data_IF_760319390158
#
_entry.id   IF_760319390158
#
_cell.length_a   1.000
_cell.length_b   1.000
_cell.length_c   1.000
_cell.angle_alpha   90.00
_cell.angle_beta   90.00
_cell.angle_gamma   90.00
#
_symmetry.space_group_name_H-M   'P 1'
#
loop_
_entity.id
_entity.type
_entity.pdbx_description
1 polymer ?
#
# COMPACT_ATOMS: atom_id res chain seq x y z
N UNK A 1 -32.27 2.63 -58.64
CA UNK A 1 -32.43 2.11 -59.89
C UNK A 1 -34.00 2.36 -60.66
N UNK A 2 -34.60 1.09 -60.19
CA UNK A 2 -36.05 0.87 -60.06
C UNK A 2 -36.89 2.09 -60.53
N UNK A 3 -37.25 3.29 -60.28
CA UNK A 3 -37.54 4.18 -60.37
C UNK A 3 -37.25 4.75 -62.02
N UNK A 4 -35.51 4.97 -62.20
CA UNK A 4 -35.23 5.42 -63.37
C UNK A 4 -36.03 4.32 -64.25
N UNK A 5 -35.76 3.26 -64.31
CA UNK A 5 -36.22 2.28 -65.55
C UNK A 5 -37.84 2.25 -65.39
N UNK A 6 -38.66 2.83 -64.91
CA UNK A 6 -40.05 3.34 -64.59
C UNK A 6 -40.26 4.85 -65.43
N UNK A 7 -39.14 5.83 -65.22
CA UNK A 7 -39.53 7.18 -65.27
C UNK A 7 -38.76 6.91 -66.85
N UNK A 8 -38.18 5.56 -67.71
CA UNK A 8 -37.46 5.62 -68.57
C UNK A 8 -38.65 4.88 -69.47
N UNK A 9 -39.49 4.15 -68.94
CA UNK A 9 -40.39 3.36 -70.31
C UNK A 9 -39.91 2.34 -70.20
N UNK A 10 -39.32 2.02 -69.85
CA UNK A 10 -38.41 0.25 -70.41
C UNK A 10 -39.45 -0.80 -69.71
N UNK A 11 -39.81 -1.77 -70.94
CA UNK A 11 -40.69 -2.75 -70.69
C UNK A 11 -39.88 -3.48 -69.33
N UNK A 12 -41.05 -3.81 -68.57
CA UNK A 12 -40.59 -4.51 -67.62
C UNK A 12 -40.09 -6.10 -67.84
N UNK A 13 -38.44 -6.41 -66.73
CA UNK A 13 -38.28 -7.15 -67.02
C UNK A 13 -37.89 -8.50 -65.71
N UNK A 14 -39.55 -8.30 -65.36
CA UNK A 14 -39.60 -8.99 -64.24
C UNK A 14 -39.82 -10.61 -64.49
N UNK A 15 -38.91 -11.77 -63.77
CA UNK A 15 -38.75 -13.01 -63.49
C UNK A 15 -39.95 -13.06 -63.11
N UNK A 16 -40.47 -12.63 -62.55
CA UNK A 16 -41.77 -13.42 -61.54
C UNK A 16 -43.33 -12.96 -62.29
N UNK A 17 -42.91 -12.15 -63.43
CA UNK A 17 -44.23 -11.52 -64.28
C UNK A 17 -45.63 -10.38 -63.94
N UNK A 18 -44.78 -9.60 -62.22
CA UNK A 18 -45.24 -8.83 -61.78
C UNK A 18 -45.09 -7.57 -62.55
N UNK A 19 -45.57 -6.73 -63.01
CA UNK A 19 -45.42 -5.58 -63.49
C UNK A 19 -44.96 -4.67 -62.46
N UNK A 20 -44.16 -3.61 -62.86
CA UNK A 20 -43.01 -3.32 -61.87
C UNK A 20 -43.69 -2.14 -61.90
N UNK A 21 -44.71 -1.34 -60.74
CA UNK A 21 -45.25 0.11 -60.53
C UNK A 21 -44.50 0.75 -59.42
N UNK A 22 -44.89 2.07 -59.52
CA UNK A 22 -45.20 2.57 -58.38
C UNK A 22 -45.42 2.01 -57.15
N UNK A 23 -46.62 1.79 -56.93
CA UNK A 23 -47.38 1.07 -55.77
C UNK A 23 -46.16 -0.45 -55.36
N UNK A 24 -45.52 -1.02 -56.11
CA UNK A 24 -45.01 -2.27 -55.56
C UNK A 24 -43.36 -1.56 -54.76
N UNK A 25 -43.00 -0.60 -55.87
CA UNK A 25 -41.13 -0.42 -55.65
C UNK A 25 -41.20 0.34 -54.28
N UNK A 26 -42.14 1.54 -54.17
CA UNK A 26 -42.03 2.21 -52.95
C UNK A 26 -42.73 1.32 -51.45
N UNK A 27 -43.54 0.14 -51.26
CA UNK A 27 -43.63 -0.67 -50.39
C UNK A 27 -42.10 -1.31 -50.09
N UNK A 28 -41.58 -2.00 -51.55
CA UNK A 28 -40.27 -2.31 -51.31
C UNK A 28 -38.86 -1.81 -50.80
N UNK A 29 -38.79 -0.55 -51.18
CA UNK A 29 -37.85 0.18 -50.68
C UNK A 29 -38.36 0.47 -49.07
N UNK A 30 -39.30 0.53 -48.48
CA UNK A 30 -39.89 0.88 -47.31
C UNK A 30 -39.27 -0.52 -46.52
N UNK A 31 -39.75 -1.47 -46.82
CA UNK A 31 -39.32 -2.77 -46.05
C UNK A 31 -37.93 -2.92 -46.31
N UNK A 32 -37.01 -2.78 -47.10
CA UNK A 32 -35.66 -2.88 -47.18
C UNK A 32 -35.20 -2.05 -46.29
N UNK A 33 -35.47 -0.82 -46.09
CA UNK A 33 -35.39 0.22 -45.21
C UNK A 33 -35.09 -0.38 -44.18
N UNK A 34 -36.45 -1.09 -43.12
CA UNK A 34 -36.92 -1.27 -42.10
C UNK A 34 -36.00 -2.56 -41.79
N UNK A 35 -36.06 -3.49 -43.05
CA UNK A 35 -35.06 -4.37 -42.60
C UNK A 35 -33.76 -4.37 -42.50
N UNK A 36 -33.13 -3.37 -42.92
CA UNK A 36 -31.13 -2.78 -42.96
C UNK A 36 -31.93 -2.56 -41.36
N UNK A 37 -32.39 -1.50 -41.01
CA UNK A 37 -32.72 -0.65 -39.63
C UNK A 37 -32.48 -2.31 -38.84
N UNK A 38 -33.61 -3.45 -38.59
CA UNK A 38 -33.16 -4.28 -37.82
C UNK A 38 -31.97 -4.68 -37.18
N UNK A 39 -31.20 -4.90 -38.81
CA UNK A 39 -29.87 -5.60 -38.74
C UNK A 39 -28.92 -4.67 -38.23
N UNK A 40 -29.10 -3.09 -37.66
CA UNK A 40 -27.99 -2.23 -37.24
C UNK A 40 -28.56 -2.64 -35.97
N UNK A 41 -30.04 -2.21 -35.30
CA UNK A 41 -30.26 -2.35 -34.17
C UNK A 41 -29.94 -3.90 -33.68
N UNK A 42 -29.59 -5.28 -34.04
CA UNK A 42 -29.34 -6.32 -33.66
C UNK A 42 -27.93 -6.48 -34.02
N UNK A 43 -27.24 -5.25 -34.50
CA UNK A 43 -25.71 -5.61 -34.11
C UNK A 43 -24.98 -4.82 -32.76
N UNK A 44 -25.94 -3.27 -32.67
CA UNK A 44 -26.21 -2.58 -31.67
C UNK A 44 -26.37 -3.66 -30.46
N UNK A 45 -27.14 -4.44 -30.12
CA UNK A 45 -27.37 -5.33 -29.16
C UNK A 45 -26.34 -6.17 -29.32
N UNK A 46 -25.61 -6.94 -29.85
CA UNK A 46 -24.59 -7.75 -29.59
C UNK A 46 -23.38 -7.43 -29.18
N UNK A 47 -23.39 -6.13 -29.59
CA UNK A 47 -21.67 -4.91 -29.34
C UNK A 47 -22.48 -4.80 -27.37
N UNK A 48 -23.78 -4.31 -26.86
CA UNK A 48 -23.96 -4.56 -25.75
C UNK A 48 -23.66 -5.47 -24.96
N UNK A 49 -24.20 -7.04 -25.57
CA UNK A 49 -23.92 -8.09 -24.64
C UNK A 49 -22.00 -8.36 -24.62
N UNK A 50 -21.21 -8.14 -25.86
CA UNK A 50 -20.29 -8.08 -25.36
C UNK A 50 -19.30 -7.23 -24.74
N UNK A 51 -19.79 -5.91 -24.88
CA UNK A 51 -18.98 -5.67 -23.84
C UNK A 51 -19.80 -5.68 -22.03
N UNK A 52 -21.20 -6.09 -22.64
CA UNK A 52 -21.62 -6.50 -20.75
C UNK A 52 -20.87 -7.69 -20.48
N UNK A 53 -20.42 -8.51 -21.32
CA UNK A 53 -19.66 -10.15 -20.96
C UNK A 53 -18.31 -9.94 -20.57
N UNK A 54 -17.55 -8.79 -21.08
CA UNK A 54 -16.11 -8.60 -20.72
C UNK A 54 -16.36 -7.78 -19.54
N UNK A 55 -17.24 -7.32 -19.22
CA UNK A 55 -17.05 -6.15 -17.99
C UNK A 55 -18.03 -7.48 -16.29
N UNK A 56 -18.18 -8.17 -17.17
CA UNK A 56 -18.59 -9.28 -16.19
C UNK A 56 -17.58 -10.18 -16.05
N UNK A 57 -16.84 -10.89 -16.80
CA UNK A 57 -15.39 -11.52 -16.89
C UNK A 57 -14.73 -10.77 -16.31
N UNK A 58 -14.39 -9.84 -16.11
CA UNK A 58 -13.12 -8.77 -15.06
C UNK A 58 -13.96 -9.04 -13.70
N UNK A 59 -14.96 -8.63 -13.52
CA UNK A 59 -15.57 -9.05 -12.17
C UNK A 59 -15.05 -10.34 -11.56
N UNK A 60 -15.32 -11.27 -12.54
CA UNK A 60 -15.83 -12.55 -12.35
C UNK A 60 -14.21 -12.79 -11.46
N UNK A 61 -13.35 -12.46 -12.65
CA UNK A 61 -11.78 -12.58 -12.13
C UNK A 61 -11.34 -12.05 -11.00
N UNK A 62 -11.64 -10.99 -10.76
CA UNK A 62 -11.59 -10.19 -9.21
C UNK A 62 -11.97 -11.30 -8.24
N UNK A 63 -13.67 -11.81 -8.63
CA UNK A 63 -14.42 -12.37 -6.84
C UNK A 63 -13.89 -13.71 -6.91
N UNK A 64 -13.30 -14.45 -8.07
CA UNK A 64 -12.56 -15.91 -8.22
C UNK A 64 -10.88 -15.74 -7.97
N UNK A 65 -10.37 -14.31 -7.28
CA UNK A 65 -9.12 -14.46 -7.13
C UNK A 65 -8.78 -15.26 -5.97
N UNK A 66 -8.08 -16.08 -5.46
CA UNK A 66 -7.37 -17.07 -4.57
C UNK A 66 -7.03 -15.67 -3.28
N UNK A 67 -7.77 -16.01 -1.81
CA UNK A 67 -7.29 -15.45 -0.83
C UNK A 67 -5.49 -15.68 -0.97
N UNK A 68 -5.18 -14.69 -0.42
CA UNK A 68 -3.81 -14.75 0.62
C UNK A 68 -3.48 -15.81 0.80
N UNK A 69 -2.48 -16.53 0.73
CA UNK A 69 -2.11 -17.76 1.09
C UNK A 69 -1.42 -17.68 3.02
N UNK A 70 -2.00 -18.38 3.96
CA UNK A 70 -1.33 -17.65 5.23
C UNK A 70 -1.44 -18.82 6.42
N UNK A 71 -0.70 -19.71 6.50
CA UNK A 71 -0.77 -20.66 7.08
C UNK A 71 0.29 -20.35 8.51
N UNK A 72 0.06 -18.85 9.13
CA UNK A 72 0.85 -18.62 10.47
C UNK A 72 -0.17 -18.75 11.87
N UNK A 73 0.27 -19.67 13.01
CA UNK A 73 -0.14 -19.63 13.71
C UNK A 73 -0.23 -18.73 15.07
N UNK A 74 1.61 -18.12 15.14
CA UNK A 74 1.56 -17.63 15.91
C UNK A 74 0.41 -15.78 15.84
N UNK A 75 -0.20 -16.06 16.88
CA UNK A 75 -1.10 -14.74 16.77
C UNK A 75 -0.75 -13.53 17.70
N UNK A 76 -0.99 -12.44 17.41
CA UNK A 76 -0.90 -10.54 18.48
C UNK A 76 -1.75 -11.03 19.62
N UNK A 77 -1.88 -10.89 20.70
CA UNK A 77 -2.82 -10.49 21.95
C UNK A 77 -2.46 -9.25 22.42
N UNK A 78 -3.26 -8.58 23.67
CA UNK A 78 -3.34 -8.21 24.49
C UNK A 78 -2.55 -8.86 25.88
N UNK A 79 -1.63 -8.67 26.44
CA UNK A 79 -0.82 -9.64 27.70
C UNK A 79 -0.51 -8.65 29.15
N UNK A 80 -0.47 -8.93 30.12
CA UNK A 80 -0.43 -8.76 30.91
C UNK A 80 0.62 -9.23 31.81
N UNK A 81 1.37 -8.72 33.21
CA UNK A 81 2.45 -9.68 33.45
C UNK A 81 1.93 -10.02 35.02
N UNK A 82 1.29 -11.23 34.72
CA UNK A 82 0.91 -12.38 35.89
C UNK A 82 1.54 -12.19 37.62
N UNK A 83 1.25 -11.03 38.53
CA UNK A 83 1.80 -10.75 39.72
C UNK A 83 2.66 -11.64 40.78
N UNK A 84 2.08 -12.75 40.18
CA UNK A 84 2.34 -14.25 41.54
C UNK A 84 3.41 -14.86 40.65
N UNK A 85 3.77 -14.76 39.26
CA UNK A 85 4.24 -15.67 38.31
C UNK A 85 5.55 -14.47 38.10
N UNK A 86 5.22 -13.36 37.33
CA UNK A 86 6.01 -12.40 36.74
C UNK A 86 6.35 -13.05 35.25
N UNK A 87 5.10 -13.98 34.72
CA UNK A 87 5.35 -14.41 33.09
C UNK A 87 4.29 -13.50 32.69
N UNK A 88 4.35 -13.12 31.56
CA UNK A 88 3.31 -12.88 30.72
C UNK A 88 1.90 -13.99 30.34
N UNK A 89 1.20 -13.36 30.48
CA UNK A 89 0.02 -14.07 30.22
C UNK A 89 -1.20 -13.33 29.32
N UNK A 90 -2.03 -13.84 28.63
CA UNK A 90 -2.80 -12.98 27.74
C UNK A 90 -3.93 -12.37 28.75
N UNK A 91 -4.36 -10.96 28.24
CA UNK A 91 -5.14 -10.54 28.64
C UNK A 91 -6.63 -10.31 27.71
N UNK A 92 -7.70 -10.50 28.59
CA UNK A 92 -9.02 -10.14 27.56
C UNK A 92 -9.44 -8.95 27.00
N UNK A 93 -8.56 -7.89 28.11
CA UNK A 93 -9.26 -6.48 27.79
C UNK A 93 -7.64 -5.53 27.43
N UNK A 94 -8.13 -4.83 26.50
CA UNK A 94 -6.61 -3.67 26.32
C UNK A 94 -5.83 -3.23 27.74
N UNK A 95 -4.76 -3.51 27.65
CA UNK A 95 -3.42 -3.18 28.31
C UNK A 95 -2.64 -1.97 28.27
N UNK A 96 -2.62 -2.06 26.86
CA UNK A 96 -1.40 -1.26 26.26
C UNK A 96 -0.11 -1.74 25.67
N UNK A 97 -0.17 -3.59 26.48
CA UNK A 97 0.81 -4.12 26.14
C UNK A 97 0.47 -5.40 25.57
N UNK A 98 1.34 -5.80 24.07
CA UNK A 98 1.04 -7.00 23.65
C UNK A 98 2.23 -7.96 23.57
N UNK A 99 1.99 -9.02 23.24
CA UNK A 99 2.67 -10.13 23.08
C UNK A 99 2.50 -11.09 21.74
N UNK A 100 3.15 -11.94 21.32
CA UNK A 100 2.97 -13.18 20.47
C UNK A 100 2.52 -14.25 21.58
N UNK A 101 1.54 -14.40 20.84
CA UNK A 101 0.97 -16.11 21.69
C UNK A 101 1.43 -17.32 20.90
N UNK A 102 2.78 -17.43 21.41
CA UNK A 102 3.24 -18.65 19.96
C UNK A 102 3.21 -20.12 20.76
N UNK A 103 2.18 -21.05 20.32
CA UNK A 103 1.76 -22.41 20.63
C UNK A 103 3.10 -22.89 19.97
N UNK A 104 4.11 -23.96 20.61
CA UNK A 104 4.70 -24.40 20.35
C UNK A 104 4.48 -26.15 19.86
N UNK A 105 4.11 -26.49 18.43
CA UNK A 105 3.79 -27.30 17.81
C UNK A 105 4.19 -28.80 18.57
N UNK A 106 5.56 -28.81 18.80
CA UNK A 106 5.91 -30.21 19.23
C UNK A 106 5.69 -30.73 20.68
N UNK A 107 5.32 -29.58 21.67
CA UNK A 107 5.73 -29.96 22.73
C UNK A 107 4.19 -29.54 23.41
N UNK A 108 2.95 -28.49 22.80
CA UNK A 108 1.80 -28.13 22.56
C UNK A 108 1.82 -26.85 23.79
N UNK A 109 3.07 -26.55 24.40
CA UNK A 109 2.83 -25.08 25.04
C UNK A 109 2.86 -23.93 24.43
N UNK A 110 2.09 -22.87 25.23
CA UNK A 110 2.25 -21.42 24.62
C UNK A 110 3.41 -21.04 25.52
N UNK A 111 4.12 -20.42 24.56
CA UNK A 111 5.23 -18.92 24.58
C UNK A 111 4.58 -17.69 24.94
N UNK A 112 4.36 -16.70 25.89
CA UNK A 112 3.95 -15.52 25.31
C UNK A 112 5.47 -14.83 25.19
N UNK A 113 5.57 -14.29 23.96
CA UNK A 113 6.67 -13.00 23.74
C UNK A 113 6.41 -12.05 23.57
N UNK A 114 7.01 -10.96 24.39
CA UNK A 114 6.68 -9.48 24.41
C UNK A 114 7.14 -9.20 23.17
N UNK A 115 6.16 -7.79 22.50
CA UNK A 115 6.38 -7.09 21.28
C UNK A 115 7.08 -6.09 21.49
N UNK A 116 8.22 -6.36 20.85
CA UNK A 116 9.55 -5.17 21.16
C UNK A 116 10.04 -4.42 19.97
N UNK A 117 9.60 -5.37 18.74
CA UNK A 117 9.97 -4.93 17.51
C UNK A 117 11.24 -5.00 16.97
N UNK A 118 12.44 -6.20 17.33
CA UNK A 118 13.15 -6.97 17.27
C UNK A 118 13.08 -7.31 15.76
N UNK A 119 13.75 -6.83 14.92
CA UNK A 119 13.65 -7.66 13.64
C UNK A 119 15.14 -7.84 13.04
N UNK A 120 15.04 -9.07 12.46
CA UNK A 120 16.41 -9.55 12.08
C UNK A 120 15.98 -10.31 10.70
N UNK A 121 16.54 -9.66 9.40
CA UNK A 121 16.45 -10.09 8.39
C UNK A 121 18.20 -10.80 8.08
N UNK A 122 18.35 -12.16 7.75
CA UNK A 122 19.20 -12.91 7.26
C UNK A 122 19.70 -13.72 6.18
N UNK A 123 20.51 -13.02 5.83
CA UNK A 123 20.91 -14.26 4.33
C UNK A 123 19.59 -14.48 3.38
N UNK A 124 19.17 -13.22 3.07
CA UNK A 124 17.71 -13.49 2.31
C UNK A 124 18.19 -13.01 0.55
N UNK A 125 17.46 -13.87 0.08
CA UNK A 125 17.74 -13.91 -1.87
C UNK A 125 15.84 -13.46 -1.97
N UNK A 126 15.98 -13.02 -3.03
CA UNK A 126 14.22 -12.60 -3.35
C UNK A 126 14.34 -12.45 -4.77
N UNK A 127 12.75 -12.63 -5.70
CA UNK A 127 12.63 -12.20 -6.86
C UNK A 127 11.21 -11.98 -7.24
N UNK A 128 10.97 -11.20 -7.42
CA UNK A 128 9.42 -11.19 -8.03
C UNK A 128 9.08 -12.02 -9.07
N UNK A 129 9.80 -12.44 -9.60
CA UNK A 129 9.70 -13.61 -10.50
C UNK A 129 10.45 -14.77 -10.68
N UNK A 130 10.59 -15.69 -10.67
CA UNK A 130 11.57 -16.93 -10.48
C UNK A 130 13.37 -16.50 -11.57
N UNK A 131 12.82 -15.78 -12.39
CA UNK A 131 14.21 -15.60 -13.60
C UNK A 131 14.66 -14.30 -12.99
N UNK A 132 14.07 -13.33 -11.78
CA UNK A 132 14.63 -12.25 -11.80
C UNK A 132 14.68 -11.72 -10.24
N UNK A 133 16.04 -12.19 -9.71
CA UNK A 133 16.49 -11.95 -8.25
C UNK A 133 16.75 -10.24 -8.46
N UNK A 134 16.22 -10.13 -6.99
CA UNK A 134 16.33 -8.31 -6.85
C UNK A 134 17.10 -7.86 -5.52
N UNK A 135 17.06 -8.95 -4.80
CA UNK A 135 17.87 -8.88 -3.54
C UNK A 135 18.80 -10.34 -3.19
N UNK A 136 19.80 -9.85 -3.06
CA UNK A 136 21.22 -10.99 -3.11
C UNK A 136 21.65 -11.32 -1.81
N UNK A 137 21.68 -12.29 -0.96
CA UNK A 137 22.03 -12.51 0.42
C UNK A 137 21.90 -11.31 1.32
N UNK A 138 20.90 -10.88 1.14
CA UNK A 138 20.35 -9.46 2.00
C UNK A 138 20.43 -9.70 3.81
N UNK A 139 21.00 -9.27 4.75
CA UNK A 139 21.03 -9.05 6.11
C UNK A 139 21.36 -7.78 6.34
N UNK A 140 19.76 -7.69 7.65
CA UNK A 140 19.76 -6.76 8.09
C UNK A 140 18.91 -6.54 9.59
N UNK A 141 19.32 -5.99 10.58
CA UNK A 141 19.28 -5.91 12.09
C UNK A 141 18.85 -4.91 12.40
N UNK A 142 17.76 -4.38 13.40
CA UNK A 142 17.10 -3.81 13.91
C UNK A 142 17.00 -4.29 15.45
N UNK A 143 17.72 -3.31 16.23
CA UNK A 143 16.78 -3.78 17.38
C UNK A 143 16.19 -2.68 18.12
N UNK A 144 15.16 -3.16 19.14
CA UNK A 144 13.73 -2.38 19.37
C UNK A 144 14.84 -0.81 19.68
N UNK A 145 14.16 0.05 19.16
CA UNK A 145 13.85 1.77 19.37
C UNK A 145 15.11 2.34 18.42
N UNK A 146 15.70 1.10 17.55
CA UNK A 146 16.82 1.81 16.47
C UNK A 146 15.77 2.48 15.54
N UNK A 147 16.74 3.66 14.61
CA UNK A 147 16.34 4.03 13.56
C UNK A 147 17.83 3.59 12.10
N UNK A 148 16.87 2.56 11.52
CA UNK A 148 17.36 1.80 10.44
C UNK A 148 17.36 2.97 8.96
N UNK A 149 18.17 3.26 8.53
CA UNK A 149 17.57 4.22 6.71
C UNK A 149 18.44 3.11 5.50
N UNK A 150 17.42 3.09 4.68
CA UNK A 150 17.79 2.33 3.41
C UNK A 150 18.31 3.42 2.50
N UNK A 151 19.35 3.41 1.86
CA UNK A 151 19.80 4.59 1.19
C UNK A 151 20.44 3.79 -0.20
N UNK A 152 20.57 4.41 -1.39
CA UNK A 152 20.79 3.61 -2.59
C UNK A 152 19.61 4.36 -3.61
N UNK A 153 19.86 3.76 -4.76
CA UNK A 153 19.58 4.66 -6.03
C UNK A 153 17.86 3.85 -6.27
N UNK A 154 17.23 4.38 -7.19
CA UNK A 154 15.88 3.53 -7.46
C UNK A 154 16.19 2.45 -8.26
N UNK A 155 15.02 1.35 -7.78
CA UNK A 155 15.31 -0.24 -7.89
C UNK A 155 16.39 -1.19 -7.39
N UNK A 156 17.01 -0.32 -6.66
CA UNK A 156 18.11 -0.85 -5.72
C UNK A 156 17.51 -2.06 -4.54
N UNK A 157 16.27 -2.15 -4.58
CA UNK A 157 15.85 -2.89 -3.62
C UNK A 157 15.26 -2.44 -2.09
N UNK A 158 15.13 -1.33 -2.08
CA UNK A 158 14.89 -0.58 -0.35
C UNK A 158 13.51 -1.23 -0.32
N UNK A 159 12.56 -0.65 -1.38
CA UNK A 159 11.27 -0.99 -1.01
C UNK A 159 10.87 -2.31 -1.12
N UNK A 160 11.50 -3.64 -1.45
CA UNK A 160 11.20 -5.09 -1.76
C UNK A 160 11.95 -5.38 -0.13
N UNK A 161 13.14 -5.04 0.53
CA UNK A 161 13.24 -5.06 1.74
C UNK A 161 12.18 -4.70 2.78
N UNK A 162 11.64 -3.86 2.63
CA UNK A 162 10.19 -3.08 3.45
C UNK A 162 8.95 -3.98 3.03
N UNK A 163 8.37 -4.68 1.71
CA UNK A 163 7.63 -5.57 1.54
C UNK A 163 7.58 -6.83 2.21
N UNK A 164 8.82 -7.27 2.42
CA UNK A 164 9.42 -8.94 3.00
C UNK A 164 9.66 -8.44 4.32
N UNK A 165 9.45 -7.51 4.85
CA UNK A 165 9.34 -6.96 6.49
C UNK A 165 7.78 -7.06 6.90
N UNK A 166 7.25 -6.62 5.72
CA UNK A 166 5.61 -6.79 5.87
C UNK A 166 4.68 -7.82 5.71
N UNK A 167 5.87 -8.76 4.97
CA UNK A 167 5.18 -9.83 4.32
C UNK A 167 4.21 -9.82 3.42
N UNK A 168 4.37 -9.32 2.93
CA UNK A 168 3.63 -9.15 1.47
C UNK A 168 4.13 -10.23 0.18
N UNK A 169 5.73 -11.08 0.22
CA UNK A 169 5.82 -11.62 -0.25
C UNK A 169 6.16 -12.43 0.77
N UNK A 170 6.20 -13.97 0.35
CA UNK A 170 6.80 -14.95 1.45
C UNK A 170 8.45 -15.14 0.64
N UNK A 171 9.08 -15.57 1.38
CA UNK A 171 10.33 -15.76 1.02
C UNK A 171 11.36 -17.33 0.89
N UNK A 172 11.88 -17.88 -0.10
CA UNK A 172 11.95 -18.98 -0.80
C UNK A 172 13.58 -19.34 0.17
N UNK A 173 14.35 -18.55 0.12
CA UNK A 173 15.98 -18.34 1.08
C UNK A 173 16.29 -17.20 2.09
N UNK A 174 16.72 -17.87 2.96
CA UNK A 174 16.98 -17.37 4.23
C UNK A 174 15.90 -16.93 5.34
N UNK A 175 16.20 -16.45 6.21
CA UNK A 175 15.47 -16.56 7.35
C UNK A 175 15.00 -14.55 7.62
N UNK A 176 13.54 -14.18 7.60
CA UNK A 176 12.88 -13.10 8.73
C UNK A 176 12.45 -13.45 10.18
N UNK A 177 12.97 -13.22 11.24
CA UNK A 177 12.66 -12.76 11.98
C UNK A 177 12.38 -11.83 12.71
N UNK A 178 11.06 -12.15 13.70
CA UNK A 178 10.17 -10.68 14.27
C UNK A 178 10.48 -10.85 15.77
N UNK A 179 10.93 -10.27 16.61
CA UNK A 179 10.76 -10.96 18.26
C UNK A 179 11.53 -11.85 18.29
N UNK A 180 12.36 -12.62 17.37
CA UNK A 180 12.84 -13.97 17.60
C UNK A 180 12.22 -15.02 16.77
N UNK A 181 10.32 -14.47 16.38
CA UNK A 181 9.81 -15.55 16.13
C UNK A 181 10.24 -15.32 14.27
N UNK A 182 10.27 -16.27 13.58
CA UNK A 182 10.03 -16.59 11.83
C UNK A 182 8.88 -15.82 11.32
N UNK A 183 8.60 -15.23 10.84
CA UNK A 183 7.25 -14.38 10.37
C UNK A 183 6.74 -15.17 9.76
N UNK A 184 7.28 -16.58 9.21
CA UNK A 184 6.19 -17.26 8.10
C UNK A 184 5.23 -17.85 9.80
N UNK A 185 6.03 -17.90 10.52
CA UNK A 185 4.93 -18.49 11.92
C UNK A 185 3.80 -17.71 12.37
N UNK A 186 3.89 -16.19 11.79
CA UNK A 186 3.19 -15.26 12.73
C UNK A 186 1.88 -15.28 11.60
N UNK A 187 0.71 -14.85 11.98
CA UNK A 187 -0.64 -14.80 10.94
C UNK A 187 -0.43 -13.28 9.94
N UNK A 188 -0.80 -13.22 9.38
CA UNK A 188 -0.03 -12.11 8.35
C UNK A 188 -1.05 -10.80 8.68
N UNK A 189 -2.00 -10.80 9.13
CA UNK A 189 -2.77 -9.83 9.42
C UNK A 189 -2.62 -9.33 11.26
N UNK A 190 -1.44 -10.14 11.62
CA UNK A 190 -1.30 -9.88 13.13
C UNK A 190 0.29 -8.80 12.96
N UNK A 191 1.02 -9.54 12.10
CA UNK A 191 2.31 -9.09 11.80
C UNK A 191 1.63 -7.47 11.28
N UNK A 192 1.07 -7.27 10.13
CA UNK A 192 1.42 -6.51 9.68
C UNK A 192 0.01 -4.68 10.75
N UNK A 193 -0.78 -5.99 12.02
CA UNK A 193 -1.01 -5.07 13.25
C UNK A 193 -0.19 -4.47 13.62
N UNK A 194 0.77 -5.15 13.79
CA UNK A 194 2.33 -4.95 14.79
C UNK A 194 3.11 -3.85 14.25
N UNK A 195 3.06 -3.49 13.07
CA UNK A 195 3.84 -2.58 12.22
C UNK A 195 3.17 -1.56 11.36
N UNK A 196 3.30 -0.16 11.81
CA UNK A 196 3.52 1.17 11.40
C UNK A 196 3.72 1.36 10.03
N UNK A 197 2.73 1.69 9.09
CA UNK A 197 3.11 1.71 7.82
C UNK A 197 2.95 3.23 7.33
N UNK A 198 3.79 3.87 6.52
CA UNK A 198 3.28 5.52 6.22
C UNK A 198 3.98 5.77 5.11
N UNK A 199 3.87 5.74 3.96
CA UNK A 199 3.83 5.11 2.47
C UNK A 199 4.31 7.18 1.92
N UNK A 200 4.67 7.31 1.18
CA UNK A 200 5.04 8.08 0.07
C UNK A 200 3.56 8.61 -0.68
N UNK A 201 2.77 7.77 -0.92
CA UNK A 201 1.24 8.02 -1.20
C UNK A 201 0.23 7.84 -0.53
N UNK A 202 -0.33 9.06 0.02
CA UNK A 202 -0.92 8.92 0.98
C UNK A 202 -2.57 8.66 0.38
N UNK A 203 -3.25 7.52 0.59
CA UNK A 203 -4.46 7.64 0.44
C UNK A 203 -5.81 7.67 1.25
N UNK A 204 -6.26 8.87 1.56
CA UNK A 204 -7.62 8.74 2.42
C UNK A 204 -8.81 8.07 2.08
N UNK A 205 -9.85 8.13 2.80
CA UNK A 205 -10.64 7.08 2.59
C UNK A 205 -11.72 8.72 2.17
N UNK A 206 -12.84 8.06 1.65
CA UNK A 206 -14.26 9.18 1.63
C UNK A 206 -15.12 8.88 2.98
N UNK A 207 -15.10 9.74 3.92
CA UNK A 207 -15.25 9.64 5.27
C UNK A 207 -14.88 11.43 6.06
N UNK A 208 -14.76 11.44 7.40
CA UNK A 208 -14.72 12.27 7.99
C UNK A 208 -12.68 12.42 8.08
N UNK A 209 -12.37 13.47 8.72
CA UNK A 209 -11.03 13.37 9.13
C UNK A 209 -10.81 12.54 10.09
N UNK A 210 -12.09 12.01 11.64
CA UNK A 210 -11.56 11.78 12.54
C UNK A 210 -11.94 10.21 11.79
N UNK A 211 -12.41 10.20 10.97
CA UNK A 211 -12.25 8.60 10.59
C UNK A 211 -11.14 8.52 10.14
N UNK A 212 -10.79 9.10 9.05
CA UNK A 212 -9.41 8.88 8.68
C UNK A 212 -8.35 8.44 9.70
N UNK A 213 -8.34 9.27 10.95
CA UNK A 213 -7.18 8.77 11.72
C UNK A 213 -7.34 7.68 12.37
N UNK A 214 -8.55 7.65 12.92
CA UNK A 214 -9.32 6.22 13.57
C UNK A 214 -9.07 5.10 12.77
N UNK A 215 -9.24 4.98 11.80
CA UNK A 215 -8.45 3.51 10.65
C UNK A 215 -7.54 3.14 11.35
N UNK A 216 -6.44 4.14 11.69
CA UNK A 216 -5.20 3.17 12.41
C UNK A 216 -5.31 2.56 13.77
N UNK A 217 -6.38 2.64 14.34
CA UNK A 217 -7.58 1.97 15.58
C UNK A 217 -8.47 2.34 15.96
N UNK A 218 -9.51 1.45 14.97
CA UNK A 218 -11.11 1.35 15.24
C UNK A 218 -11.94 1.78 16.67
N UNK A 219 -10.63 0.90 17.52
CA UNK A 219 -11.47 0.94 18.71
C UNK A 219 -10.88 2.37 19.69
N UNK A 220 -9.86 2.88 18.70
CA UNK A 220 -9.51 4.63 19.86
C UNK A 220 -10.92 5.40 19.59
N UNK A 221 -10.62 6.16 20.74
CA UNK A 221 -11.52 7.19 21.49
C UNK A 221 -11.61 8.75 20.83
N UNK A 222 -12.10 9.43 20.80
CA UNK A 222 -11.96 10.75 20.01
C UNK A 222 -10.71 11.55 20.53
N UNK A 223 -10.34 11.42 21.71
CA UNK A 223 -9.36 11.88 22.62
C UNK A 223 -8.28 11.66 22.02
N UNK A 224 -7.43 10.18 22.04
CA UNK A 224 -6.59 9.17 21.65
C UNK A 224 -6.14 9.78 19.91
N UNK A 225 -7.35 9.73 19.03
CA UNK A 225 -7.08 10.39 17.91
C UNK A 225 -6.96 11.59 17.89
N UNK A 226 -7.23 12.58 18.62
CA UNK A 226 -6.96 14.19 18.53
C UNK A 226 -5.41 14.20 18.85
N UNK A 227 -5.17 13.41 20.44
CA UNK A 227 -3.85 13.49 20.79
C UNK A 227 -2.81 12.79 19.44
N UNK A 228 -3.10 11.88 19.39
CA UNK A 228 -2.58 11.50 17.84
C UNK A 228 -2.44 12.65 16.80
N UNK A 229 -3.49 13.29 16.19
CA UNK A 229 -3.11 14.44 15.68
C UNK A 229 -2.34 15.42 15.77
N UNK A 230 -2.32 15.90 17.22
CA UNK A 230 -1.11 16.85 17.56
C UNK A 230 0.01 15.91 17.59
N UNK A 231 0.19 14.81 18.15
CA UNK A 231 1.93 14.62 18.08
C UNK A 231 2.06 14.60 16.70
N UNK A 232 1.66 14.40 15.60
CA UNK A 232 1.63 15.01 14.26
C UNK A 232 1.66 15.89 13.14
N UNK A 233 1.14 16.95 14.43
CA UNK A 233 1.35 18.16 13.99
C UNK A 233 0.56 18.72 13.05
N UNK A 234 -0.95 18.03 12.69
CA UNK A 234 -2.06 17.84 12.03
C UNK A 234 -3.28 18.69 12.71
N UNK A 235 -3.54 19.11 14.11
CA UNK A 235 -4.42 19.30 14.63
C UNK A 235 -4.59 20.89 14.66
N UNK A 236 -3.42 21.64 14.33
CA UNK A 236 -3.59 23.06 14.09
C UNK A 236 -4.20 23.37 12.30
N UNK A 237 -4.00 22.68 11.00
CA UNK A 237 -4.82 22.65 10.28
C UNK A 237 -6.39 22.01 10.43
N UNK A 238 -6.23 21.16 10.74
CA UNK A 238 -7.70 20.33 11.19
C UNK A 238 -8.91 20.77 11.79
N UNK A 239 -7.87 22.01 13.13
CA UNK A 239 -9.34 23.06 13.61
C UNK A 239 -9.58 24.03 12.89
N UNK A 240 -9.00 24.38 11.67
CA UNK A 240 -9.23 25.42 10.53
C UNK A 240 -10.10 25.19 9.59
N UNK A 241 -10.39 23.65 9.52
CA UNK A 241 -11.22 23.54 8.25
C UNK A 241 -12.23 23.84 8.92
N UNK A 242 -14.00 24.24 7.48
CA UNK A 242 -14.94 24.34 8.26
C UNK A 242 -15.86 23.53 9.55
N UNK A 243 -15.85 22.81 9.56
CA UNK A 243 -16.47 21.45 10.55
C UNK A 243 -15.12 20.40 11.17
N UNK A 244 -13.57 21.46 11.51
CA UNK A 244 -12.89 20.67 12.19
C UNK A 244 -12.47 19.30 11.84
N UNK A 245 -12.46 18.27 12.90
CA UNK A 245 -12.44 16.80 12.60
C UNK A 245 -13.90 16.28 11.98
N UNK A 246 -14.46 16.87 11.78
CA UNK A 246 -16.21 16.07 11.06
C UNK A 246 -16.22 16.60 9.81
N UNK A 247 -14.68 17.22 9.15
CA UNK A 247 -15.15 17.70 7.53
C UNK A 247 -14.85 16.27 6.97
N UNK A 248 -15.55 16.35 5.92
CA UNK A 248 -15.90 15.18 5.41
C UNK A 248 -14.87 15.37 3.91
N UNK A 249 -14.57 14.07 3.98
CA UNK A 249 -13.20 14.34 2.64
C UNK A 249 -13.53 13.35 1.91
N UNK A 250 -13.33 13.88 0.73
CA UNK A 250 -13.81 12.93 -0.43
C UNK A 250 -12.36 12.84 -1.65
N UNK A 251 -13.04 12.12 -3.02
CA UNK A 251 -11.77 12.05 -3.85
C UNK A 251 -10.02 11.66 -3.35
N UNK A 252 -9.97 11.32 -2.06
CA UNK A 252 -8.73 11.23 -1.88
C UNK A 252 -8.24 11.97 -0.88
N UNK A 253 -8.94 12.88 -0.57
CA UNK A 253 -8.78 14.49 0.01
C UNK A 253 -8.44 14.92 -0.50
N UNK A 254 -9.26 15.26 -2.03
CA UNK A 254 -8.55 16.20 -2.71
C UNK A 254 -8.50 17.76 -2.39
N UNK A 255 -9.29 18.27 -1.56
CA UNK A 255 -9.56 19.56 -0.58
C UNK A 255 -8.34 19.70 0.10
N UNK A 256 -7.61 18.73 0.17
CA UNK A 256 -6.28 19.06 1.54
C UNK A 256 -5.13 18.98 0.43
N UNK A 257 -3.86 19.74 0.71
CA UNK A 257 -2.57 19.87 0.21
C UNK A 257 -1.91 18.19 0.62
N UNK A 258 -0.98 18.36 -0.14
CA UNK A 258 -0.38 16.92 -0.22
C UNK A 258 0.67 16.71 1.59
N UNK A 259 0.74 18.11 1.85
CA UNK A 259 1.51 17.45 3.28
C UNK A 259 0.13 17.66 4.27
N UNK A 260 -0.74 18.31 4.14
CA UNK A 260 -1.75 17.75 5.02
C UNK A 260 -2.28 16.26 5.59
N UNK A 261 -2.66 15.51 3.89
CA UNK A 261 -2.42 14.40 3.95
C UNK A 261 -1.68 13.82 4.38
N UNK A 262 -0.38 13.79 4.33
CA UNK A 262 0.71 13.67 4.64
C UNK A 262 0.36 13.28 6.08
N UNK A 263 0.02 14.13 7.05
CA UNK A 263 0.11 14.56 8.71
C UNK A 263 -1.09 14.17 8.99
N UNK A 264 -2.09 13.74 8.06
CA UNK A 264 -3.39 12.82 8.93
C UNK A 264 -2.56 11.30 8.58
N UNK A 265 -1.80 10.76 7.73
CA UNK A 265 -1.27 9.53 7.58
C UNK A 265 -0.24 9.26 8.55
N UNK A 266 0.32 10.20 9.24
CA UNK A 266 1.41 10.06 10.39
C UNK A 266 0.41 9.96 11.90
N UNK A 267 -0.95 10.70 11.82
CA UNK A 267 -1.76 10.28 12.65
C UNK A 267 -2.19 9.25 12.50
N UNK A 268 -2.87 8.83 11.81
CA UNK A 268 -3.27 7.07 11.42
C UNK A 268 -2.16 6.41 12.07
N UNK A 269 -0.83 6.71 11.29
CA UNK A 269 0.21 5.52 12.40
C UNK A 269 0.86 6.08 13.61
N UNK A 270 0.36 6.87 14.23
CA UNK A 270 0.37 7.33 15.86
C UNK A 270 -0.38 6.70 16.21
N UNK A 271 -2.27 6.97 16.39
CA UNK A 271 -2.72 6.21 17.27
C UNK A 271 -3.13 4.56 16.92
N UNK A 272 -2.61 3.97 16.03
CA UNK A 272 -1.97 2.55 15.97
C UNK A 272 -1.25 2.11 16.74
N UNK A 273 -0.35 3.15 17.70
CA UNK A 273 1.04 3.14 18.17
C UNK A 273 1.91 1.48 18.61
N UNK A 274 2.47 1.66 17.16
CA UNK A 274 3.24 0.16 16.56
C UNK A 274 4.11 0.41 17.21
N UNK A 275 5.27 -0.91 17.90
CA UNK A 275 6.21 -0.67 18.38
C UNK A 275 7.40 -0.71 17.63
N UNK A 276 7.01 -1.25 15.54
CA UNK A 276 8.20 -0.74 14.64
C UNK A 276 7.29 -0.33 13.41
N UNK A 277 8.28 0.67 13.10
CA UNK A 277 7.42 1.48 11.42
C UNK A 277 8.66 1.50 10.36
N UNK A 278 7.62 1.02 9.52
CA UNK A 278 8.30 1.28 7.62
C UNK A 278 7.91 2.79 7.49
N UNK A 279 8.80 3.69 7.04
CA UNK A 279 8.31 4.83 6.22
C UNK A 279 8.97 5.12 5.47
N UNK A 280 8.39 5.47 4.33
CA UNK A 280 9.03 5.91 2.67
C UNK A 280 8.40 7.52 2.67
N UNK A 281 9.71 7.71 2.63
CA UNK A 281 10.17 9.08 2.65
C UNK A 281 10.38 9.85 1.21
N UNK A 282 8.92 10.48 0.58
CA UNK A 282 9.67 10.96 -0.66
C UNK A 282 8.41 12.48 -0.51
N UNK A 283 9.13 13.61 -0.20
CA UNK A 283 8.49 14.78 0.07
C UNK A 283 8.80 15.90 -1.22
N UNK A 284 9.20 15.30 -2.43
CA UNK A 284 9.15 16.24 -3.40
C UNK A 284 8.27 17.59 -3.58
N UNK A 285 7.36 17.57 -3.45
CA UNK A 285 6.09 18.30 -3.78
C UNK A 285 5.40 18.73 -2.80
N UNK A 286 5.84 19.24 -1.87
CA UNK A 286 5.15 19.64 -0.34
C UNK A 286 6.04 21.12 0.20
N UNK A 287 5.38 22.35 0.26
CA UNK A 287 6.26 23.48 0.77
C UNK A 287 6.87 23.62 1.90
N UNK A 288 8.07 24.22 1.70
CA UNK A 288 8.83 24.17 2.83
C UNK A 288 8.49 24.31 4.23
N UNK A 289 7.28 25.10 4.71
CA UNK A 289 7.12 25.18 5.68
C UNK A 289 6.32 24.27 6.23
N UNK A 290 5.21 23.55 5.00
CA UNK A 290 4.76 22.18 5.74
C UNK A 290 5.20 21.32 5.59
N UNK A 291 6.60 20.56 5.10
CA UNK A 291 7.32 19.95 5.33
C UNK A 291 8.62 20.03 6.72
N UNK A 292 8.89 21.19 7.20
CA UNK A 292 9.12 21.00 8.33
C UNK A 292 8.25 20.90 9.71
N UNK A 293 6.71 20.71 9.67
CA UNK A 293 5.73 20.37 10.29
C UNK A 293 6.01 18.70 9.99
N UNK A 294 5.84 18.43 8.68
CA UNK A 294 5.40 16.57 8.40
C UNK A 294 6.93 15.96 9.47
N UNK A 295 8.11 16.62 8.80
CA UNK A 295 9.45 16.00 9.72
C UNK A 295 9.16 16.03 10.60
N UNK A 296 9.09 17.09 11.89
CA UNK A 296 8.67 17.06 13.15
C UNK A 296 7.75 16.05 13.35
N UNK A 297 7.30 15.79 12.88
CA UNK A 297 5.59 14.49 13.31
C UNK A 297 6.41 13.38 13.32
N UNK A 298 7.14 12.87 11.90
CA UNK A 298 7.54 11.89 11.70
C UNK A 298 8.57 11.48 12.81
N UNK A 299 9.80 12.92 13.22
CA UNK A 299 10.52 12.09 14.19
C UNK A 299 9.80 11.84 15.93
N UNK A 300 9.18 12.64 16.16
CA UNK A 300 7.75 12.55 17.27
C UNK A 300 7.39 10.85 17.23
N UNK A 301 7.17 10.85 15.60
CA UNK A 301 6.35 9.13 15.69
C UNK A 301 7.46 7.88 15.44
N UNK A 302 8.93 8.63 15.27
CA UNK A 302 9.79 7.49 15.81
C UNK A 302 10.42 7.17 16.90
N UNK A 303 10.14 8.04 18.07
CA UNK A 303 10.68 8.30 19.12
C UNK A 303 10.44 6.93 19.68
N UNK A 304 11.47 6.24 20.77
CA UNK A 304 10.96 4.78 21.00
C UNK A 304 10.04 3.67 20.35
N UNK A 305 10.34 3.73 19.28
CA UNK A 305 10.24 2.88 17.88
C UNK A 305 11.36 2.26 17.25
N UNK A 306 11.60 0.92 16.56
CA UNK A 306 12.11 0.36 15.77
C UNK A 306 11.50 1.14 14.68
N UNK A 307 12.34 1.43 13.59
CA UNK A 307 11.98 2.28 12.23
C UNK A 307 12.88 2.00 11.53
N UNK A 308 12.51 1.45 9.91
CA UNK A 308 12.99 1.10 8.79
C UNK A 308 12.62 2.74 7.86
N UNK A 309 13.28 3.26 7.66
CA UNK A 309 13.18 4.44 6.80
C UNK A 309 13.80 4.21 5.33
N UNK A 310 12.84 4.09 4.65
CA UNK A 310 13.20 4.56 2.81
C UNK A 310 13.82 6.09 2.73
N UNK A 311 14.72 6.30 2.99
CA UNK A 311 15.15 8.16 3.07
C UNK A 311 15.71 8.48 2.05
N UNK A 312 15.10 9.13 1.36
CA UNK A 312 15.29 10.37 -0.03
C UNK A 312 15.84 11.58 0.59
N UNK A 313 15.65 11.45 1.97
CA UNK A 313 16.53 13.19 2.60
C UNK A 313 17.62 12.92 3.43
N UNK A 314 18.87 13.63 3.59
CA UNK A 314 19.89 13.54 4.02
C UNK A 314 19.96 13.84 5.19
N UNK A 315 18.75 14.61 5.94
CA UNK A 315 18.63 15.14 7.30
C UNK A 315 18.19 13.63 8.00
N UNK A 316 17.37 12.90 7.68
CA UNK A 316 16.57 11.58 8.08
C UNK A 316 18.10 10.50 8.31
N UNK A 317 18.41 10.12 6.86
CA UNK A 317 19.85 9.66 6.78
C UNK A 317 20.97 9.80 8.39
N UNK A 318 20.96 11.33 8.28
CA UNK A 318 22.26 11.27 9.11
C UNK A 318 21.79 10.90 10.56
N UNK A 319 20.62 11.37 10.65
CA UNK A 319 20.01 11.32 12.44
C UNK A 319 19.95 9.69 12.60
N UNK A 320 20.15 8.54 11.72
CA UNK A 320 19.87 7.40 12.02
C UNK A 320 20.78 6.43 12.67
N UNK A 321 20.25 5.49 13.17
CA UNK A 321 21.29 4.57 14.11
C UNK A 321 22.12 3.64 13.06
N UNK A 322 21.54 3.30 12.15
CA UNK A 322 22.12 2.84 10.94
C UNK A 322 22.00 2.82 9.69
N UNK A 323 22.93 3.28 8.93
CA UNK A 323 22.46 3.31 7.46
C UNK A 323 22.93 2.18 6.76
N UNK A 324 22.12 1.63 5.88
CA UNK A 324 22.35 0.57 4.63
C UNK A 324 22.22 1.24 3.53
N UNK A 325 23.23 0.94 2.88
CA UNK A 325 23.56 1.50 1.72
C UNK A 325 23.31 0.64 0.62
N UNK A 326 22.51 0.15 -0.35
CA UNK A 326 21.77 -0.72 -0.78
C UNK A 326 22.46 -0.49 -3.03
N UNK A 327 23.10 -1.38 -3.03
CA UNK A 327 23.25 -1.32 -4.73
C UNK A 327 23.08 -2.41 -5.29
N UNK A 328 22.30 -2.92 -6.56
CA UNK A 328 21.82 -3.73 -7.49
C UNK A 328 21.10 -4.74 -6.47
N UNK A 329 20.57 -4.66 -5.94
CA UNK A 329 20.16 -5.84 -4.71
C UNK A 329 20.96 -6.42 -3.66
N UNK A 330 22.06 -5.77 -3.39
CA UNK A 330 23.66 -5.91 -2.39
C UNK A 330 23.46 -4.75 -1.29
N UNK A 331 23.92 -4.93 -0.10
CA UNK A 331 24.23 -4.38 1.27
C UNK A 331 25.85 -4.09 0.47
N UNK A 332 25.96 -2.58 0.10
CA UNK A 332 27.24 -2.42 0.06
C UNK A 332 28.14 -1.79 1.16
N UNK A 333 27.84 -1.29 1.55
CA UNK A 333 28.28 -0.57 3.39
C UNK A 333 27.08 -0.43 3.96
N UNK A 334 27.60 -0.40 5.34
CA UNK A 334 26.92 -0.36 6.51
C UNK A 334 27.54 0.19 7.51
N UNK A 335 27.00 1.13 8.51
CA UNK A 335 27.29 1.79 9.68
C UNK A 335 26.73 2.85 10.09
N UNK A 336 27.11 4.24 11.33
CA UNK A 336 26.06 5.07 11.62
C UNK A 336 26.94 6.16 10.37
N UNK A 337 26.54 7.79 10.46
CA UNK A 337 26.94 8.87 9.51
C UNK A 337 28.15 8.77 9.75
N UNK A 338 28.98 8.94 10.99
CA UNK A 338 30.16 9.36 11.27
C UNK A 338 31.40 8.20 10.27
N UNK A 339 30.98 7.04 10.64
CA UNK A 339 31.81 6.16 10.15
C UNK A 339 31.85 5.93 9.00
N UNK A 340 30.65 6.21 7.98
CA UNK A 340 30.56 6.07 6.60
C UNK A 340 30.99 7.21 6.11
N UNK A 341 30.85 8.67 6.51
CA UNK A 341 31.52 9.90 5.75
C UNK A 341 32.97 9.63 6.27
N UNK A 342 33.96 8.90 7.28
CA UNK A 342 35.05 8.71 7.74
C UNK A 342 35.42 7.41 6.46
N UNK A 343 34.91 6.54 5.88
CA UNK A 343 35.23 5.62 5.13
C UNK A 343 35.03 6.25 3.36
N UNK A 344 34.61 7.23 3.18
CA UNK A 344 34.60 8.16 2.33
C UNK A 344 34.38 6.83 0.51
N UNK A 345 33.66 5.99 1.22
CA UNK A 345 33.09 4.95 0.48
C UNK A 345 31.55 5.93 -0.62
N UNK A 346 30.38 4.76 -0.89
CA UNK A 346 29.47 4.89 -1.66
C UNK A 346 28.61 6.25 -0.96
N UNK A 347 28.18 5.52 0.55
CA UNK A 347 27.55 6.60 1.07
C UNK A 347 27.84 8.03 1.18
N UNK A 348 29.22 8.67 1.53
CA UNK A 348 29.96 9.65 1.22
C UNK A 348 29.74 10.46 -0.22
N UNK A 349 29.98 9.93 -1.15
CA UNK A 349 29.37 10.62 -2.37
C UNK A 349 28.21 10.74 -2.72
N UNK A 350 27.30 9.49 -1.95
CA UNK A 350 25.97 10.34 -1.96
C UNK A 350 25.45 11.67 -1.33
N UNK A 351 26.31 11.68 -0.03
CA UNK A 351 25.71 12.27 1.26
C UNK A 351 26.64 13.90 -0.01
N UNK A 352 28.03 14.00 -0.54
CA UNK A 352 28.37 15.04 -0.82
C UNK A 352 27.92 15.27 -2.46
N UNK A 353 26.87 14.97 -2.68
CA UNK A 353 26.32 15.15 -4.22
C UNK A 353 27.32 15.04 -5.55
N UNK A 354 28.03 14.22 -4.95
CA UNK A 354 28.87 12.91 -6.42
C UNK A 354 27.90 12.31 -7.09
N UNK A 355 27.08 12.05 -6.47
CA UNK A 355 25.50 10.91 -6.74
C UNK A 355 24.12 11.52 -6.52
N UNK A 356 23.38 12.00 -7.64
CA UNK A 356 22.18 12.62 -7.83
C UNK A 356 21.27 11.05 -7.05
N UNK A 357 20.50 10.91 -5.72
CA UNK A 357 19.53 10.60 -5.46
C UNK A 357 18.48 10.13 -6.35
N UNK A 358 18.10 10.05 -7.74
CA UNK A 358 16.97 9.59 -8.58
C UNK A 358 16.45 9.01 -8.26
#
# INVERSE_FOLDING_TARGET
>A
AGGIFLALGVPNLSISGMTLSIAVVVPFLNMTKQFCGQIGQISQQINAVVMGLAGADRIFELIDEKPEADEGYVTLVNAQVNPDTWQLEEADHHTGMWAWKHPHRATGEIEYVPLRGDLVMDNVDFGYTPDHEVLHGVSVFAKPGQKVAFVGATGAGKTTITNLISRFYDIADGKIRYDGINVNKIRKADLRRSLGVVLQDVNLFTGTVMDNIRYGNLDATDEECIAAAKLAGADDFITRLPDGYDTMLTGNGAQLSQGQRQLISIARAAVADPPAMILDEATSSIDTRTEAIVQAGMDKLMEGRTTFVIAHRLSTVRNSDAIICLDHGRIIERGNHDELIAKRGYYYQLYTGAFELE
#
